data_IF_098345396403
#
_entry.id   IF_098345396403
#
_cell.length_a   1.000
_cell.length_b   1.000
_cell.length_c   1.000
_cell.angle_alpha   90.00
_cell.angle_beta   90.00
_cell.angle_gamma   90.00
#
_symmetry.space_group_name_H-M   'P 1'
#
loop_
_entity.id
_entity.type
_entity.pdbx_description
1 polymer ?
#
# COMPACT_ATOMS: atom_id res chain seq x y z
N UNK A 1 -53.88 -2.27 48.07
CA UNK A 1 -54.71 -1.64 46.67
C UNK A 1 -53.16 -0.91 46.47
N UNK A 2 -52.03 -1.48 45.84
CA UNK A 2 -50.97 -0.70 45.01
C UNK A 2 -50.31 -1.23 44.11
N UNK A 3 -50.74 -1.00 42.45
CA UNK A 3 -49.77 -1.57 41.12
C UNK A 3 -48.33 -1.24 40.97
N UNK A 4 -47.81 -2.20 40.80
CA UNK A 4 -46.62 -1.85 40.25
C UNK A 4 -46.41 -1.22 38.46
N UNK A 5 -45.83 -0.48 38.84
CA UNK A 5 -45.41 0.37 37.71
C UNK A 5 -44.28 -0.70 36.19
N UNK A 6 -45.00 -0.61 35.17
CA UNK A 6 -44.07 -1.03 34.49
C UNK A 6 -43.15 -0.58 33.86
N UNK A 7 -42.02 -1.36 33.90
CA UNK A 7 -40.86 -1.14 33.27
C UNK A 7 -41.18 -1.34 31.59
N UNK A 8 -40.68 -0.41 31.16
CA UNK A 8 -40.55 0.06 29.49
C UNK A 8 -38.99 -0.13 28.89
N UNK A 9 -38.58 -1.34 28.70
CA UNK A 9 -37.00 -1.16 27.82
C UNK A 9 -37.58 -0.79 26.25
N UNK A 10 -37.31 0.15 25.95
CA UNK A 10 -37.12 0.54 24.51
C UNK A 10 -35.93 -0.38 23.67
N UNK A 11 -36.14 -1.66 23.13
CA UNK A 11 -35.42 -1.75 22.04
C UNK A 11 -35.59 -0.92 20.87
N UNK A 12 -34.64 -0.44 20.66
CA UNK A 12 -34.54 0.16 19.35
C UNK A 12 -34.72 -1.01 18.12
N UNK A 13 -35.86 -0.93 17.81
CA UNK A 13 -35.50 -1.86 16.09
C UNK A 13 -35.03 -1.46 15.43
N UNK A 14 -34.44 -2.49 14.84
CA UNK A 14 -33.56 -1.87 13.37
C UNK A 14 -34.73 -1.15 12.13
N UNK A 15 -34.13 -0.30 11.82
CA UNK A 15 -35.09 0.58 10.92
C UNK A 15 -35.08 -0.65 9.57
N UNK A 16 -36.01 -0.67 9.43
CA UNK A 16 -36.91 -1.17 8.47
C UNK A 16 -36.99 -0.39 6.50
N UNK A 17 -35.83 -0.22 6.51
CA UNK A 17 -35.71 0.17 5.16
C UNK A 17 -36.84 -0.68 3.80
N UNK A 18 -37.65 -0.23 2.87
CA UNK A 18 -38.48 -0.65 1.99
C UNK A 18 -37.66 -1.59 1.31
N UNK A 19 -37.74 -2.61 1.01
CA UNK A 19 -36.78 -3.25 -0.01
C UNK A 19 -36.57 -3.12 -1.00
N UNK A 20 -35.63 -2.38 -2.06
CA UNK A 20 -36.05 -1.79 -3.28
C UNK A 20 -35.27 -1.01 -3.88
N UNK A 21 -34.65 -0.10 -3.09
CA UNK A 21 -33.64 1.00 -3.78
C UNK A 21 -32.28 1.01 -2.81
N UNK A 22 -31.51 1.16 -3.39
CA UNK A 22 -29.72 1.33 -3.26
C UNK A 22 -30.07 2.73 -2.71
N UNK A 23 -29.58 2.60 -1.19
CA UNK A 23 -29.67 3.60 -0.90
C UNK A 23 -28.01 4.51 -1.09
N UNK A 24 -28.19 6.23 -1.30
CA UNK A 24 -27.15 7.21 -1.60
C UNK A 24 -26.18 7.27 -0.10
N UNK A 25 -25.52 6.50 -0.15
CA UNK A 25 -24.94 6.34 1.39
C UNK A 25 -23.03 5.65 0.70
N UNK A 26 -22.28 6.55 0.71
CA UNK A 26 -20.78 5.83 0.57
C UNK A 26 -19.73 6.22 1.54
N UNK A 27 -18.89 5.24 2.08
CA UNK A 27 -18.43 5.40 3.04
C UNK A 27 -16.65 5.19 2.74
N UNK A 28 -15.92 6.16 2.43
CA UNK A 28 -14.68 6.10 1.52
C UNK A 28 -13.73 5.38 2.45
N UNK A 29 -12.81 4.55 2.39
CA UNK A 29 -11.82 3.62 3.32
C UNK A 29 -10.80 3.98 2.85
N UNK A 30 -9.49 4.32 3.30
CA UNK A 30 -8.64 4.31 2.96
C UNK A 30 -7.96 2.72 1.88
N UNK A 31 -7.39 2.73 0.81
CA UNK A 31 -6.47 2.00 0.17
C UNK A 31 -5.59 0.87 0.73
N UNK A 32 -5.18 -0.18 0.83
CA UNK A 32 -4.50 -1.13 1.38
C UNK A 32 -4.27 -1.95 0.38
N UNK A 33 -3.17 -1.56 -0.62
CA UNK A 33 -3.02 -3.12 -1.79
C UNK A 33 -2.69 -4.04 -0.83
N UNK A 34 -3.12 -5.41 -1.63
CA UNK A 34 -2.59 -6.63 -0.67
C UNK A 34 -0.86 -6.76 -2.10
N UNK A 35 0.16 -7.12 -1.28
CA UNK A 35 1.24 -8.04 -1.54
C UNK A 35 1.27 -9.33 -2.14
N UNK A 36 0.76 -10.27 -1.54
CA UNK A 36 -0.03 -11.22 -2.44
C UNK A 36 -0.87 -11.82 -2.26
N UNK A 37 -1.51 -12.98 -3.26
CA UNK A 37 -2.82 -13.24 -3.61
C UNK A 37 -3.67 -13.60 -2.19
N UNK A 38 -3.05 -14.27 -1.37
CA UNK A 38 -3.77 -14.70 0.01
C UNK A 38 -3.87 -13.41 0.96
N UNK A 39 -3.47 -12.73 0.46
CA UNK A 39 -3.91 -11.59 1.82
C UNK A 39 -5.04 -10.79 1.70
N UNK A 40 -5.96 -10.67 0.75
CA UNK A 40 -7.40 -9.78 0.48
C UNK A 40 -7.93 -9.42 1.54
N UNK A 41 -7.68 -10.98 2.63
CA UNK A 41 -9.17 -10.77 3.98
C UNK A 41 -8.06 -9.65 5.45
N UNK A 42 -6.66 -9.86 4.93
CA UNK A 42 -5.69 -8.99 6.28
C UNK A 42 -6.03 -7.79 5.59
N UNK A 43 -5.97 -7.54 4.24
CA UNK A 43 -5.72 -5.81 3.58
C UNK A 43 -7.00 -5.25 3.86
N UNK A 44 -7.97 -5.97 3.64
CA UNK A 44 -9.54 -5.74 3.70
C UNK A 44 -9.96 -5.23 5.31
N UNK A 45 -9.40 -6.06 5.97
CA UNK A 45 -9.45 -5.56 7.45
C UNK A 45 -8.44 -4.24 7.85
N UNK A 46 -7.44 -4.21 7.04
CA UNK A 46 -5.99 -2.86 7.79
C UNK A 46 -7.61 -1.70 6.54
N UNK A 47 -7.72 -1.88 5.45
CA UNK A 47 -9.27 -0.78 5.10
C UNK A 47 -9.86 -0.52 6.35
N UNK A 48 -10.57 -1.55 6.92
CA UNK A 48 -11.74 -1.10 7.61
C UNK A 48 -10.79 -0.69 9.03
N UNK A 49 -10.08 -1.35 9.91
CA UNK A 49 -9.55 -0.54 10.75
C UNK A 49 -9.03 1.27 10.38
N UNK A 50 -8.41 1.31 9.31
CA UNK A 50 -7.91 2.63 8.90
C UNK A 50 -8.99 3.49 8.62
N UNK A 51 -10.80 3.21 8.31
CA UNK A 51 -11.59 3.51 8.60
C UNK A 51 -12.09 4.24 9.70
N UNK A 52 -11.98 3.03 10.61
CA UNK A 52 -12.58 3.26 12.65
C UNK A 52 -11.60 4.38 12.99
N UNK A 53 -10.31 4.81 12.01
CA UNK A 53 -8.92 5.38 13.00
C UNK A 53 -7.57 4.76 13.41
N UNK A 54 -7.79 3.33 13.46
CA UNK A 54 -6.78 2.84 13.66
C UNK A 54 -5.76 2.50 12.39
N UNK A 55 -4.42 2.63 12.28
CA UNK A 55 -3.60 2.02 11.77
C UNK A 55 -2.67 1.04 11.84
N UNK A 56 -3.05 0.33 10.98
CA UNK A 56 -2.43 -0.90 11.40
C UNK A 56 -1.43 -1.68 9.91
N UNK A 57 0.13 -1.98 10.40
CA UNK A 57 0.67 -2.75 9.08
C UNK A 57 -0.03 -3.85 8.87
N UNK A 58 -0.10 -3.97 7.38
CA UNK A 58 -0.38 -5.46 6.17
C UNK A 58 0.23 -6.18 6.77
N UNK A 59 1.31 -6.50 7.07
CA UNK A 59 2.24 -7.65 7.74
C UNK A 59 1.51 -8.09 9.36
N UNK A 60 1.40 -7.02 10.09
CA UNK A 60 0.64 -7.23 11.59
C UNK A 60 -0.87 -8.16 11.44
N UNK A 61 -2.06 -7.43 10.16
CA UNK A 61 -3.12 -7.80 10.20
C UNK A 61 -2.81 -8.99 9.93
N UNK A 62 -1.72 -9.60 8.68
CA UNK A 62 -1.59 -10.53 7.91
C UNK A 62 -1.39 -12.00 9.38
N UNK A 63 -0.61 -11.76 9.85
CA UNK A 63 -0.23 -12.69 11.08
C UNK A 63 -1.29 -12.80 12.02
N UNK A 64 -2.12 -11.69 12.74
CA UNK A 64 -3.37 -11.54 13.21
C UNK A 64 -4.87 -12.50 12.34
N UNK A 65 -4.66 -12.26 11.05
CA UNK A 65 -5.90 -12.84 10.26
C UNK A 65 -5.28 -14.33 9.93
N UNK A 66 -3.91 -14.82 10.74
CA UNK A 66 -3.66 -16.57 10.51
C UNK A 66 -3.88 -16.74 9.14
N UNK A 67 -3.34 -15.59 8.25
CA UNK A 67 -2.81 -15.98 6.61
C UNK A 67 -1.89 -17.06 6.26
N UNK A 68 -2.51 -18.12 5.98
CA UNK A 68 -1.59 -19.59 5.26
C UNK A 68 -1.86 -19.62 3.56
N UNK A 69 -1.15 -20.61 3.48
CA UNK A 69 -0.96 -20.60 1.62
C UNK A 69 -2.94 -20.77 0.99
N UNK A 70 -3.41 -20.64 1.75
CA UNK A 70 -5.02 -21.13 0.94
C UNK A 70 -5.77 -19.64 1.58
N UNK A 71 -4.88 -18.63 1.93
CA UNK A 71 -6.01 -17.63 2.51
C UNK A 71 -6.18 -17.27 3.56
N UNK A 72 -7.09 -16.42 4.60
CA UNK A 72 -7.73 -16.53 5.78
C UNK A 72 -8.70 -16.33 5.34
N UNK A 73 -9.85 -17.37 6.53
CA UNK A 73 -10.67 -17.36 6.57
C UNK A 73 -11.81 -16.47 7.01
N UNK A 74 -13.16 -16.58 6.44
CA UNK A 74 -13.93 -14.89 7.06
C UNK A 74 -14.19 -15.07 8.57
N UNK A 75 -13.89 -16.57 8.92
CA UNK A 75 -13.66 -16.56 10.81
C UNK A 75 -12.76 -15.67 11.58
N UNK A 76 -11.08 -16.23 10.59
CA UNK A 76 -9.82 -15.72 11.49
C UNK A 76 -10.14 -14.20 11.24
N UNK A 77 -10.53 -13.30 10.39
CA UNK A 77 -10.99 -12.03 9.66
C UNK A 77 -11.68 -11.58 11.27
N UNK A 78 -12.83 -12.05 11.25
CA UNK A 78 -13.27 -11.31 12.54
C UNK A 78 -13.39 -12.03 13.79
N UNK A 79 -12.10 -12.58 13.99
CA UNK A 79 -11.34 -12.82 15.53
C UNK A 79 -9.86 -11.43 15.49
N UNK A 80 -9.34 -11.54 14.13
CA UNK A 80 -8.48 -10.67 14.28
C UNK A 80 -8.86 -9.38 14.34
N UNK A 81 -10.33 -8.80 14.04
CA UNK A 81 -10.90 -7.39 14.30
C UNK A 81 -11.67 -7.38 15.49
N UNK A 82 -12.17 -8.55 16.31
CA UNK A 82 -12.38 -8.70 17.62
C UNK A 82 -10.67 -8.20 18.52
N UNK A 83 -9.95 -8.90 18.13
CA UNK A 83 -8.68 -8.46 19.39
C UNK A 83 -8.11 -6.90 18.83
N UNK A 84 -8.51 -6.50 17.74
CA UNK A 84 -8.25 -4.77 17.82
C UNK A 84 -9.35 -3.86 18.39
N UNK A 85 -10.52 -4.52 18.95
CA UNK A 85 -11.85 -4.07 19.63
C UNK A 85 -12.61 -3.35 18.42
N UNK A 86 -12.60 -4.38 17.78
CA UNK A 86 -14.06 -4.03 16.71
C UNK A 86 -15.34 -5.06 16.67
N UNK A 87 -16.31 -4.72 17.22
CA UNK A 87 -17.89 -5.30 17.21
C UNK A 87 -17.69 -6.35 15.58
N UNK A 88 -17.01 -7.29 15.52
CA UNK A 88 -17.29 -7.48 14.02
C UNK A 88 -17.99 -9.11 14.08
N UNK A 89 -19.10 -8.81 12.86
CA UNK A 89 -20.15 -9.55 12.77
C UNK A 89 -19.96 -10.60 11.42
N UNK A 90 -20.76 -11.77 11.19
CA UNK A 90 -20.32 -12.66 10.06
C UNK A 90 -21.87 -12.78 9.58
N UNK A 91 -22.22 -12.89 8.44
CA UNK A 91 -24.12 -12.91 7.88
C UNK A 91 -23.73 -13.30 6.51
N UNK A 92 -25.02 -14.65 5.87
CA UNK A 92 -24.90 -14.88 4.90
C UNK A 92 -26.60 -14.00 4.32
N UNK A 93 -26.02 -13.06 3.60
CA UNK A 93 -27.07 -12.40 3.40
C UNK A 93 -27.47 -12.44 1.63
N UNK A 94 -28.98 -12.16 0.86
CA UNK A 94 -29.03 -11.92 -0.39
C UNK A 94 -28.40 -10.56 -0.96
N UNK A 95 -28.55 -10.35 -1.82
CA UNK A 95 -28.10 -8.68 -2.87
C UNK A 95 -29.12 -7.37 -2.22
N UNK A 96 -30.07 -8.04 -1.99
CA UNK A 96 -31.40 -6.91 -1.37
C UNK A 96 -31.06 -6.46 0.13
N UNK A 97 -30.50 -7.37 0.91
CA UNK A 97 -30.37 -7.49 2.17
C UNK A 97 -28.78 -6.04 2.59
N UNK A 98 -28.26 -6.32 1.65
CA UNK A 98 -26.73 -5.21 1.53
C UNK A 98 -27.40 -3.53 1.96
N UNK A 99 -28.31 -3.54 1.41
CA UNK A 99 -29.09 -1.92 0.97
C UNK A 99 -29.35 -1.29 2.56
N UNK A 100 -28.96 -2.67 3.56
CA UNK A 100 -29.74 -2.46 4.60
C UNK A 100 -28.30 -2.04 5.85
N UNK A 101 -27.65 -1.92 5.54
CA UNK A 101 -26.24 -2.48 6.13
C UNK A 101 -25.61 -1.17 6.46
N UNK A 102 -24.45 -1.28 7.69
CA UNK A 102 -23.72 -0.13 7.76
C UNK A 102 -22.67 -0.30 7.16
N UNK A 103 -22.23 1.05 6.57
CA UNK A 103 -20.70 0.70 5.50
C UNK A 103 -19.80 1.93 6.35
N UNK A 104 -18.54 0.97 5.88
CA UNK A 104 -18.39 0.01 5.01
C UNK A 104 -18.04 -1.62 5.59
N UNK A 105 -18.28 -2.45 5.13
CA UNK A 105 -18.06 -3.96 5.07
C UNK A 105 -17.25 -4.93 4.08
N UNK A 106 -17.21 -6.20 4.70
CA UNK A 106 -16.56 -6.69 3.82
C UNK A 106 -16.98 -8.02 3.09
N UNK A 107 -17.48 -7.95 2.09
CA UNK A 107 -17.79 -8.90 1.10
C UNK A 107 -16.80 -10.40 0.78
N UNK A 108 -17.03 -11.50 0.42
CA UNK A 108 -16.77 -12.21 -0.16
C UNK A 108 -17.34 -12.41 -1.44
N UNK A 109 -16.01 -12.55 -2.33
CA UNK A 109 -16.30 -12.45 -3.81
C UNK A 109 -15.50 -13.41 -4.69
N UNK A 110 -16.40 -13.78 -5.69
CA UNK A 110 -16.11 -14.79 -6.39
C UNK A 110 -15.98 -16.13 -5.20
N UNK A 111 -16.36 -16.28 -4.59
CA UNK A 111 -16.09 -17.48 -3.49
C UNK A 111 -14.34 -17.54 -3.17
N UNK A 112 -13.61 -16.95 -3.40
CA UNK A 112 -12.18 -17.07 -3.17
C UNK A 112 -11.62 -15.52 -2.77
N UNK A 113 -12.09 -14.61 -2.89
CA UNK A 113 -11.36 -12.75 -2.46
C UNK A 113 -11.76 -12.28 -1.33
N UNK A 114 -11.69 -11.31 -1.07
CA UNK A 114 -12.16 -10.76 -0.05
C UNK A 114 -12.22 -8.87 -0.48
N UNK A 115 -13.41 -8.52 -0.64
CA UNK A 115 -13.33 -6.80 -0.99
C UNK A 115 -14.36 -5.64 -0.28
N UNK A 116 -13.80 -4.69 -0.35
CA UNK A 116 -14.37 -4.10 0.91
C UNK A 116 -15.60 -2.98 0.13
N UNK A 117 -16.53 -2.92 0.24
CA UNK A 117 -17.81 -2.48 -0.02
C UNK A 117 -18.06 -1.34 1.03
N UNK A 118 -17.45 -0.04 -0.06
CA UNK A 118 -17.72 1.20 0.77
C UNK A 118 -19.27 1.72 0.36
N UNK A 119 -20.34 1.43 -0.36
CA UNK A 119 -21.32 1.40 -0.67
C UNK A 119 -21.98 1.61 -1.61
N UNK A 120 -23.65 2.39 -1.81
CA UNK A 120 -24.00 2.56 -3.57
C UNK A 120 -24.09 4.26 -3.38
N UNK A 121 -24.67 4.91 -4.88
CA UNK A 121 -24.95 5.85 -5.14
C UNK A 121 -26.03 5.43 -6.37
N UNK A 122 -27.44 5.62 -5.85
CA UNK A 122 -27.84 4.69 -7.41
C UNK A 122 -27.88 3.54 -7.60
N UNK A 123 -27.65 3.34 -9.07
CA UNK A 123 -27.00 1.92 -9.23
C UNK A 123 -25.95 1.75 -10.10
N UNK A 124 -25.09 2.35 -8.77
CA UNK A 124 -23.39 2.38 -8.75
C UNK A 124 -23.04 1.85 -7.20
N UNK A 125 -22.39 1.21 -7.48
CA UNK A 125 -21.43 0.28 -6.59
C UNK A 125 -20.14 0.41 -6.20
N UNK A 126 -19.98 0.96 -5.35
CA UNK A 126 -18.17 1.78 -4.67
C UNK A 126 -17.75 0.45 -3.89
N UNK A 127 -16.64 0.04 -4.72
CA UNK A 127 -15.84 -0.90 -3.65
C UNK A 127 -14.57 -0.81 -3.35
N UNK A 128 -13.54 -1.18 -2.54
CA UNK A 128 -11.98 -0.92 -2.39
C UNK A 128 -11.88 -2.32 -2.74
N UNK A 129 -11.05 -2.51 -3.79
CA UNK A 129 -10.67 -3.98 -4.06
C UNK A 129 -9.18 -4.35 -3.48
N UNK A 130 -8.47 -5.06 -2.65
CA UNK A 130 -7.25 -5.22 -2.06
C UNK A 130 -6.26 -5.52 -3.24
N UNK A 131 -6.64 -6.23 -4.28
CA UNK A 131 -6.05 -6.65 -5.55
C UNK A 131 -6.00 -5.31 -6.32
N UNK A 132 -7.00 -4.53 -6.34
CA UNK A 132 -7.03 -3.35 -7.93
C UNK A 132 -7.39 -1.91 -6.97
N UNK A 133 -7.46 -1.71 -5.88
CA UNK A 133 -7.81 -0.60 -5.65
C UNK A 133 -9.42 -0.18 -5.88
N UNK A 134 -9.86 1.31 -5.63
CA UNK A 134 -11.05 2.00 -6.21
C UNK A 134 -11.35 1.36 -6.89
N UNK A 135 -12.57 0.97 -7.21
CA UNK A 135 -13.61 0.25 -8.22
C UNK A 135 -14.75 1.05 -8.41
N UNK A 136 -15.76 0.88 -9.32
CA UNK A 136 -17.07 1.50 -9.29
C UNK A 136 -17.60 0.37 -10.22
N UNK A 137 -18.30 -0.64 -9.87
CA UNK A 137 -19.01 -1.73 -10.48
C UNK A 137 -20.69 -1.38 -10.72
N UNK A 138 -21.33 -1.73 -11.80
CA UNK A 138 -22.68 -2.35 -11.85
C UNK A 138 -24.03 -3.24 -10.74
N UNK A 139 -24.75 -3.39 -10.69
CA UNK A 139 -25.78 -4.06 -9.44
C UNK A 139 -25.51 -5.26 -10.25
N UNK A 140 -25.21 -5.54 -11.50
CA UNK A 140 -25.51 -6.89 -12.35
C UNK A 140 -24.33 -7.28 -12.16
N UNK A 141 -22.68 -6.74 -12.28
CA UNK A 141 -21.66 -7.22 -11.17
C UNK A 141 -21.55 -7.44 -10.57
N UNK A 142 -22.22 -6.65 -9.28
CA UNK A 142 -21.91 -7.18 -7.53
C UNK A 142 -22.95 -8.38 -7.71
N UNK A 143 -24.16 -8.73 -8.23
CA UNK A 143 -24.99 -9.92 -8.20
C UNK A 143 -24.53 -10.97 -8.68
N UNK A 144 -23.66 -10.97 -9.85
CA UNK A 144 -22.52 -12.24 -10.10
C UNK A 144 -21.76 -12.36 -9.47
N UNK A 145 -21.34 -11.67 -8.94
CA UNK A 145 -19.74 -12.04 -8.07
C UNK A 145 -19.75 -11.68 -6.87
N UNK A 146 -20.53 -11.37 -5.91
CA UNK A 146 -21.29 -11.79 -4.45
C UNK A 146 -21.72 -13.29 -4.19
N UNK A 147 -20.68 -13.41 -3.41
CA UNK A 147 -20.77 -14.83 -2.66
C UNK A 147 -21.77 -15.34 -1.93
N UNK A 148 -22.46 -14.12 -1.33
CA UNK A 148 -23.52 -14.42 -0.37
C UNK A 148 -23.03 -14.39 1.21
N UNK A 149 -22.15 -13.98 1.35
CA UNK A 149 -21.02 -13.61 2.86
C UNK A 149 -20.50 -12.35 2.99
N UNK A 150 -21.16 -11.63 4.20
CA UNK A 150 -20.92 -10.67 4.34
C UNK A 150 -20.30 -10.65 5.79
N UNK A 151 -19.23 -9.57 6.11
CA UNK A 151 -18.72 -9.37 7.30
C UNK A 151 -18.96 -7.69 7.43
N UNK A 152 -19.56 -7.31 9.06
CA UNK A 152 -19.89 -6.17 9.25
C UNK A 152 -18.73 -5.77 10.11
N UNK A 153 -18.56 -4.43 10.34
CA UNK A 153 -17.65 -4.31 11.93
C UNK A 153 -18.20 -2.77 12.20
N UNK A 154 -18.34 -3.09 13.59
CA UNK A 154 -18.60 -1.72 14.27
C UNK A 154 -17.55 -1.09 15.25
N UNK A 155 -17.49 -0.14 16.06
CA UNK A 155 -16.55 0.42 17.50
C UNK A 155 -16.90 -0.08 18.14
N UNK A 156 -15.94 -1.37 19.18
CA UNK A 156 -16.61 -1.85 20.33
C UNK A 156 -15.89 -1.13 21.35
N UNK A 157 -16.26 -1.12 22.58
CA UNK A 157 -16.40 -0.21 23.76
C UNK A 157 -14.69 -0.71 23.73
N UNK A 158 -13.57 -1.34 23.62
CA UNK A 158 -12.23 -1.50 23.71
C UNK A 158 -11.56 -1.05 22.57
N UNK A 159 -12.12 0.09 21.67
CA UNK A 159 -11.47 -0.06 20.34
C UNK A 159 -10.66 1.58 20.62
N UNK A 160 -9.49 1.37 20.38
CA UNK A 160 -8.42 2.22 20.33
C UNK A 160 -7.80 3.11 18.81
N UNK A 161 -8.29 4.04 18.38
CA UNK A 161 -7.75 4.56 17.42
C UNK A 161 -6.06 4.80 17.25
N UNK A 162 -5.61 5.24 16.68
CA UNK A 162 -4.22 5.04 16.72
C UNK A 162 -2.85 4.20 15.77
N UNK A 163 -1.97 4.01 15.67
CA UNK A 163 -1.15 4.05 14.60
C UNK A 163 -0.58 5.34 13.72
N UNK A 164 0.49 4.69 13.16
CA UNK A 164 0.71 5.91 11.77
C UNK A 164 0.74 5.17 10.47
N UNK A 165 0.46 6.34 9.46
CA UNK A 165 0.60 6.04 8.07
C UNK A 165 2.05 6.00 7.64
N UNK A 166 2.45 4.37 7.23
CA UNK A 166 3.50 4.16 6.85
C UNK A 166 4.47 5.18 5.88
N UNK A 167 5.53 6.12 6.17
CA UNK A 167 5.94 7.07 5.28
C UNK A 167 7.06 6.53 4.69
N UNK A 168 7.15 6.91 3.82
CA UNK A 168 8.22 6.44 2.59
C UNK A 168 9.67 7.01 3.21
N UNK A 169 9.70 8.69 3.27
CA UNK A 169 10.56 9.26 4.11
C UNK A 169 11.35 8.45 5.59
N UNK A 170 10.09 7.94 6.36
CA UNK A 170 10.71 7.86 7.70
C UNK A 170 11.15 6.17 7.50
N UNK A 171 9.93 5.46 6.42
CA UNK A 171 10.95 4.19 6.54
C UNK A 171 12.39 3.92 5.29
N UNK A 172 12.65 5.43 4.58
CA UNK A 172 13.83 4.99 3.74
C UNK A 172 14.71 5.24 5.07
N UNK A 173 14.80 6.58 5.97
CA UNK A 173 15.41 7.07 6.97
C UNK A 173 15.94 6.00 7.97
N UNK A 174 15.20 5.15 8.70
CA UNK A 174 15.24 3.86 8.98
C UNK A 174 16.36 2.88 8.42
N UNK A 175 16.42 3.26 7.16
CA UNK A 175 17.24 1.73 6.25
C UNK A 175 18.85 3.11 6.44
N UNK A 176 18.14 3.79 6.31
CA UNK A 176 19.68 4.76 6.27
C UNK A 176 20.99 4.62 7.44
N UNK A 177 19.68 4.88 8.91
CA UNK A 177 20.47 4.72 10.09
C UNK A 177 21.66 3.75 9.93
N UNK A 178 23.18 3.53 10.48
CA UNK A 178 23.84 3.03 10.18
C UNK A 178 24.65 2.85 8.46
N UNK A 179 24.25 3.42 7.92
CA UNK A 179 25.02 3.12 6.27
C UNK A 179 25.17 4.74 5.79
N UNK A 180 25.37 5.50 6.68
CA UNK A 180 25.57 7.39 6.82
C UNK A 180 26.65 7.16 5.94
N UNK A 181 27.70 6.76 6.24
CA UNK A 181 29.16 6.54 5.88
C UNK A 181 29.32 6.19 4.30
N UNK A 182 28.75 4.89 4.34
CA UNK A 182 28.93 4.12 3.35
C UNK A 182 28.18 5.45 2.06
N UNK A 183 27.12 5.82 2.23
CA UNK A 183 26.49 6.72 1.52
C UNK A 183 27.16 7.86 1.02
N UNK A 184 27.48 8.52 2.33
CA UNK A 184 28.54 9.60 2.13
C UNK A 184 29.76 9.52 1.12
N UNK A 185 30.58 8.40 1.37
CA UNK A 185 31.71 8.05 0.45
C UNK A 185 30.88 7.67 -0.81
N UNK A 186 29.84 6.79 -1.21
CA UNK A 186 29.73 6.79 -2.29
C UNK A 186 29.08 8.15 -3.14
N UNK A 187 28.58 9.28 -2.44
CA UNK A 187 28.42 10.30 -3.19
C UNK A 187 29.10 11.34 -3.32
N UNK A 188 30.31 11.13 -2.45
CA UNK A 188 32.06 11.70 -2.77
C UNK A 188 32.33 11.31 -4.18
N UNK A 189 32.58 9.74 -3.91
CA UNK A 189 32.78 9.37 -5.03
C UNK A 189 32.37 9.77 -5.87
N UNK A 190 31.11 9.91 -6.13
CA UNK A 190 30.11 10.20 -7.43
C UNK A 190 30.13 11.37 -7.82
N UNK A 191 31.10 12.59 -6.90
CA UNK A 191 31.30 14.17 -7.28
C UNK A 191 32.55 13.62 -7.85
N UNK A 192 33.27 13.21 -7.37
CA UNK A 192 34.67 13.07 -8.24
C UNK A 192 34.79 12.77 -9.60
N UNK A 193 34.32 11.67 -9.72
CA UNK A 193 33.89 10.69 -10.94
C UNK A 193 33.09 11.93 -12.22
N UNK A 194 32.91 13.01 -11.55
CA UNK A 194 32.30 14.27 -12.49
C UNK A 194 33.57 15.20 -13.29
N UNK A 195 34.66 15.13 -12.45
CA UNK A 195 35.74 15.58 -13.40
C UNK A 195 36.48 14.98 -14.57
N UNK A 196 36.37 13.78 -14.46
CA UNK A 196 36.90 13.01 -15.76
C UNK A 196 36.08 12.84 -16.57
N UNK A 197 34.72 12.49 -16.30
CA UNK A 197 33.19 12.93 -17.12
C UNK A 197 33.51 14.09 -18.33
N UNK A 198 33.62 15.20 -17.27
CA UNK A 198 33.82 16.70 -18.51
C UNK A 198 35.55 16.45 -18.67
N UNK A 199 36.53 16.12 -18.81
CA UNK A 199 37.88 15.94 -18.95
C UNK A 199 37.98 15.06 -20.56
N UNK A 200 37.10 13.91 -20.43
CA UNK A 200 37.34 13.08 -21.83
C UNK A 200 36.65 13.37 -22.64
N UNK A 201 35.40 14.57 -22.84
CA UNK A 201 34.91 14.99 -24.07
C UNK A 201 36.03 16.34 -24.49
N UNK A 202 36.95 16.85 -23.89
CA UNK A 202 37.82 17.76 -23.87
C UNK A 202 38.88 16.87 -24.63
N UNK A 203 39.23 16.05 -24.19
CA UNK A 203 40.37 15.56 -24.76
C UNK A 203 39.56 15.23 -26.10
N UNK A 204 38.97 15.03 -26.10
CA UNK A 204 38.01 14.19 -28.20
C UNK A 204 38.61 15.56 -28.79
N UNK A 205 37.90 16.61 -28.38
CA UNK A 205 37.59 18.34 -28.67
C UNK A 205 39.29 18.71 -29.41
N UNK A 206 40.20 18.62 -28.01
CA UNK A 206 41.29 18.75 -28.27
C UNK A 206 42.34 18.15 -29.36
N UNK A 207 42.00 16.83 -29.30
CA UNK A 207 42.24 15.66 -30.35
C UNK A 207 42.08 16.38 -31.96
N UNK A 208 40.95 16.07 -32.24
CA UNK A 208 40.14 16.61 -33.69
C UNK A 208 41.06 18.35 -33.70
N UNK A 209 40.41 19.63 -33.20
CA UNK A 209 41.26 20.63 -33.42
C UNK A 209 42.92 20.45 -33.84
N UNK A 210 43.58 20.05 -32.76
CA UNK A 210 44.90 20.74 -32.79
C UNK A 210 45.67 19.55 -33.64
N UNK A 211 45.40 18.52 -33.68
CA UNK A 211 46.10 17.09 -34.09
C UNK A 211 45.33 16.73 -35.76
N UNK A 212 44.16 16.69 -35.99
CA UNK A 212 43.52 16.66 -37.18
C UNK A 212 43.06 17.60 -37.95
N UNK A 213 43.03 18.33 -37.55
CA UNK A 213 42.63 20.24 -38.16
C UNK A 213 43.97 20.94 -38.47
N UNK A 214 44.53 21.41 -37.06
CA UNK A 214 46.21 22.37 -37.38
C UNK A 214 47.77 21.37 -37.64
N UNK A 215 47.45 19.83 -37.64
CA UNK A 215 48.72 19.25 -38.00
C UNK A 215 49.63 19.12 -37.10
N UNK A 216 49.55 19.63 -35.58
CA UNK A 216 50.33 19.42 -34.36
C UNK A 216 50.86 18.23 -34.01
N UNK A 217 51.88 17.20 -34.39
CA UNK A 217 51.35 15.89 -34.06
C UNK A 217 52.66 15.75 -32.39
N UNK A 218 53.07 17.12 -32.19
CA UNK A 218 53.74 17.50 -31.33
C UNK A 218 52.98 17.15 -29.80
N UNK A 219 51.39 17.31 -30.27
CA UNK A 219 50.14 17.33 -29.28
C UNK A 219 50.05 16.07 -28.51
N UNK A 220 50.39 15.51 -29.38
CA UNK A 220 49.34 13.64 -29.39
C UNK A 220 49.69 12.96 -28.30
N UNK A 221 51.58 13.03 -27.45
CA UNK A 221 51.93 12.18 -26.39
C UNK A 221 51.82 13.18 -25.03
N UNK A 222 51.37 13.96 -25.09
CA UNK A 222 51.13 14.41 -23.55
C UNK A 222 49.45 14.50 -23.58
N UNK A 223 48.84 14.24 -24.85
CA UNK A 223 46.99 14.18 -24.80
C UNK A 223 46.94 12.91 -24.73
N UNK A 224 47.79 11.68 -25.07
CA UNK A 224 47.70 10.40 -24.83
C UNK A 224 47.75 10.26 -23.11
N UNK A 225 49.03 10.59 -22.86
CA UNK A 225 49.34 10.40 -21.61
C UNK A 225 47.78 11.19 -20.61
N UNK A 226 47.47 12.21 -20.94
CA UNK A 226 46.29 12.84 -20.09
C UNK A 226 45.23 11.63 -19.93
N UNK A 227 44.82 11.22 -21.19
CA UNK A 227 43.63 10.08 -21.14
C UNK A 227 44.04 9.22 -20.68
N UNK A 228 45.24 8.49 -20.86
CA UNK A 228 45.33 7.12 -20.09
C UNK A 228 45.21 7.55 -18.20
N UNK A 229 45.74 8.94 -17.90
CA UNK A 229 45.81 9.20 -16.35
C UNK A 229 44.51 9.19 -16.45
N UNK A 230 43.54 9.71 -16.95
CA UNK A 230 41.81 10.22 -16.66
C UNK A 230 41.28 8.79 -16.67
N UNK A 231 41.66 7.83 -17.61
CA UNK A 231 40.69 6.81 -17.72
C UNK A 231 41.16 5.36 -16.34
N UNK A 232 42.76 5.51 -15.88
CA UNK A 232 42.66 4.74 -14.91
C UNK A 232 42.58 5.45 -13.73
N UNK A 233 42.37 7.01 -13.27
CA UNK A 233 41.99 7.82 -12.22
C UNK A 233 39.90 7.16 -12.45
N UNK A 234 39.27 7.30 -13.45
CA UNK A 234 37.93 7.18 -13.64
C UNK A 234 37.54 5.66 -12.90
N UNK A 235 38.54 4.21 -13.92
CA UNK A 235 38.01 3.48 -13.57
C UNK A 235 38.38 3.34 -12.00
N UNK A 236 39.50 3.16 -10.93
CA UNK A 236 39.78 3.41 -9.95
C UNK A 236 38.64 4.45 -8.97
N UNK A 237 38.26 5.39 -8.99
CA UNK A 237 36.69 5.94 -8.77
C UNK A 237 35.62 4.63 -8.77
N UNK A 238 35.37 4.69 -9.82
CA UNK A 238 34.46 3.73 -10.52
C UNK A 238 34.40 2.07 -9.39
N UNK A 239 35.74 1.67 -9.51
CA UNK A 239 35.91 0.30 -8.73
C UNK A 239 35.34 0.94 -7.09
N UNK A 240 36.02 1.62 -6.71
CA UNK A 240 36.06 2.26 -5.22
C UNK A 240 34.77 2.33 -4.79
N UNK A 241 33.51 2.88 -5.76
CA UNK A 241 32.19 3.19 -5.37
C UNK A 241 31.61 2.05 -5.94
N UNK A 242 31.89 0.80 -6.71
CA UNK A 242 31.17 -0.02 -6.42
C UNK A 242 31.52 -1.24 -5.13
N UNK A 243 32.79 -1.33 -4.93
CA UNK A 243 33.10 -1.85 -3.87
C UNK A 243 32.69 -1.38 -2.25
N UNK A 244 32.58 0.17 -2.32
CA UNK A 244 31.53 0.36 -1.32
C UNK A 244 29.86 -0.01 -1.24
N UNK A 245 29.56 0.05 -2.49
CA UNK A 245 28.20 -0.50 -2.68
C UNK A 245 27.68 -1.56 -2.36
N UNK A 246 28.45 -2.69 -2.78
CA UNK A 246 28.23 -3.90 -2.16
C UNK A 246 28.57 -4.40 -1.35
N UNK A 247 28.76 -3.96 -0.24
CA UNK A 247 29.15 -4.58 1.40
C UNK A 247 27.89 -3.97 1.96
#
# INVERSE_FOLDING_TARGET
MSRPGGDSTAGGAPNESKPGTPPKRRRKTPTVLQMEAVECGAASLCMILGYHGRIVPLEECRAECGVSRDGSKASNVLKAARKYGLEAKGFKYELEDLFGLEYPCILFWNANHFVVLEGFRGEKVYLNDPAQGPRVISMEELDASFSGVVLTFAKGPDFKPGGEKPSLAGALRRRLIGSEAALSFVLLCGLFLVVPGLVIPTFSRIFVDEFLVAGRATIVKPLLVGMAVTLVLQGFLTWLQQHFLLR
#
